data_IF_854388747623
#
_entry.id   IF_854388747623
#
_cell.length_a   1.000
_cell.length_b   1.000
_cell.length_c   1.000
_cell.angle_alpha   90.00
_cell.angle_beta   90.00
_cell.angle_gamma   90.00
#
_symmetry.space_group_name_H-M   'P 1'
#
loop_
_entity.id
_entity.type
_entity.pdbx_description
1 polymer ?
#
# COMPACT_ATOMS: atom_id res chain seq x y z
N UNK A 1 -21.15 6.50 2.46
CA UNK A 1 -19.66 6.00 3.04
C UNK A 1 -18.62 6.47 2.30
N UNK A 2 -18.07 7.45 3.22
CA UNK A 2 -16.55 8.35 2.98
C UNK A 2 -15.69 7.31 3.00
N UNK A 3 -15.35 6.20 2.06
CA UNK A 3 -14.17 5.08 2.07
C UNK A 3 -13.38 5.79 1.61
N UNK A 4 -12.35 6.87 1.98
CA UNK A 4 -11.37 7.67 1.53
C UNK A 4 -10.31 7.13 2.71
N UNK A 5 -9.19 6.99 2.21
CA UNK A 5 -8.54 6.63 2.84
C UNK A 5 -7.54 8.36 2.81
N UNK A 6 -7.55 8.84 3.91
CA UNK A 6 -6.64 10.01 3.11
C UNK A 6 -5.70 9.92 3.59
N UNK A 7 -4.78 10.10 2.60
CA UNK A 7 -3.01 10.20 2.52
C UNK A 7 -3.06 11.61 2.44
N UNK A 8 -2.11 12.09 3.65
CA UNK A 8 -1.63 13.51 4.01
C UNK A 8 -0.26 13.56 3.93
N UNK A 9 0.37 14.62 3.00
CA UNK A 9 1.73 14.69 2.32
C UNK A 9 1.84 16.05 2.77
N UNK A 10 2.39 16.24 3.66
CA UNK A 10 2.82 17.90 4.19
C UNK A 10 4.10 17.95 3.49
N UNK A 11 4.22 18.19 2.21
CA UNK A 11 5.41 18.78 1.83
C UNK A 11 4.76 19.58 0.12
N UNK A 12 5.50 20.37 -0.04
CA UNK A 12 4.95 21.24 -1.07
C UNK A 12 5.50 20.95 -2.08
N UNK A 13 6.80 20.00 -2.63
CA UNK A 13 7.14 19.66 -3.33
C UNK A 13 7.12 18.67 -3.85
N UNK A 14 6.05 18.22 -4.35
CA UNK A 14 5.25 17.14 -5.28
C UNK A 14 5.18 17.07 -6.82
N UNK A 15 5.36 15.90 -7.27
CA UNK A 15 4.87 15.80 -8.94
C UNK A 15 4.08 14.34 -8.77
N UNK A 16 2.43 14.95 -9.25
CA UNK A 16 1.09 14.04 -9.12
C UNK A 16 0.98 13.09 -10.25
N UNK A 17 0.91 12.05 -10.54
CA UNK A 17 0.34 11.19 -11.68
C UNK A 17 -0.75 10.30 -11.74
N UNK A 18 -1.63 9.86 -12.21
CA UNK A 18 -2.79 9.39 -12.00
C UNK A 18 -2.41 8.13 -12.66
N UNK A 19 -2.14 6.91 -12.74
CA UNK A 19 -2.00 5.42 -12.76
C UNK A 19 -3.27 4.55 -12.18
N UNK A 20 -4.00 4.57 -13.40
CA UNK A 20 -4.86 3.68 -13.23
C UNK A 20 -4.47 2.02 -13.62
N UNK A 21 -4.80 1.45 -12.08
CA UNK A 21 -4.35 -0.02 -12.20
C UNK A 21 -5.92 -0.57 -12.97
N UNK A 22 -5.74 -1.37 -14.06
CA UNK A 22 -6.31 -2.72 -14.29
C UNK A 22 -6.61 -3.91 -13.90
N UNK A 23 -7.06 -3.45 -13.06
CA UNK A 23 -7.28 -5.09 -12.07
C UNK A 23 -9.01 -5.30 -12.15
N UNK A 24 -8.83 -6.81 -12.67
CA UNK A 24 -10.13 -7.48 -12.93
C UNK A 24 -11.08 -6.97 -11.88
N UNK A 25 -10.82 -6.09 -10.73
CA UNK A 25 -11.87 -5.80 -9.83
C UNK A 25 -12.47 -4.33 -10.11
N UNK A 26 -11.78 -3.56 -10.45
CA UNK A 26 -12.11 -1.74 -11.31
C UNK A 26 -11.66 -0.89 -10.34
N UNK A 27 -10.75 -1.68 -9.31
CA UNK A 27 -10.20 -1.07 -7.98
C UNK A 27 -8.98 0.26 -8.64
N UNK A 28 -8.66 1.42 -8.72
CA UNK A 28 -7.21 2.02 -9.43
C UNK A 28 -6.13 2.44 -8.00
N UNK A 29 -5.52 2.91 -8.24
CA UNK A 29 -4.56 3.21 -7.22
C UNK A 29 -4.07 5.09 -7.99
N UNK A 30 -3.71 5.26 -7.10
CA UNK A 30 -3.08 7.20 -7.63
C UNK A 30 -1.77 7.21 -7.26
N UNK A 31 -0.72 7.60 -8.11
CA UNK A 31 0.55 7.84 -7.52
C UNK A 31 0.84 9.47 -7.42
N UNK A 32 2.13 9.79 -6.71
CA UNK A 32 2.64 10.45 -6.28
C UNK A 32 4.01 10.18 -6.32
N UNK A 33 4.56 11.30 -7.19
CA UNK A 33 6.10 11.32 -7.02
C UNK A 33 6.75 12.44 -6.11
N UNK A 34 7.13 11.35 -5.05
CA UNK A 34 7.36 13.63 -3.98
C UNK A 34 9.71 12.68 -4.27
N UNK A 35 10.26 14.14 -3.96
CA UNK A 35 11.73 13.36 -3.99
C UNK A 35 11.95 12.54 -4.86
N UNK A 36 11.37 11.91 -5.76
CA UNK A 36 12.36 10.77 -6.85
C UNK A 36 11.82 9.09 -5.88
N UNK A 37 10.68 9.78 -4.59
CA UNK A 37 10.09 8.05 -4.56
C UNK A 37 8.85 8.17 -5.11
N UNK A 38 8.33 6.97 -5.62
CA UNK A 38 6.82 6.86 -6.26
C UNK A 38 5.72 6.19 -4.83
N UNK A 39 4.89 7.40 -4.56
CA UNK A 39 3.81 7.06 -3.63
C UNK A 39 1.99 6.64 -3.92
N UNK A 40 2.33 5.16 -3.99
CA UNK A 40 0.95 4.66 -4.27
C UNK A 40 -0.28 4.84 -3.36
N UNK A 41 -1.79 5.42 -3.18
CA UNK A 41 -2.71 4.83 -2.27
C UNK A 41 -3.55 3.73 -3.56
N UNK A 42 -3.88 2.92 -2.58
CA UNK A 42 -4.68 1.79 -2.93
C UNK A 42 -5.78 1.42 -2.19
N UNK A 43 -6.82 1.11 -2.59
CA UNK A 43 -8.06 0.55 -2.08
C UNK A 43 -8.32 -1.14 -2.89
N UNK A 44 -8.06 -2.07 -2.06
CA UNK A 44 -8.24 -2.97 -2.62
C UNK A 44 -9.76 -3.34 -2.58
N UNK A 45 -10.28 -4.61 -3.53
CA UNK A 45 -11.35 -5.33 -3.78
C UNK A 45 -11.14 -6.33 -1.94
N UNK A 46 -12.38 -6.66 -1.78
CA UNK A 46 -12.58 -7.27 -0.43
C UNK A 46 -12.45 -8.92 -1.08
N UNK A 47 -11.73 -9.51 0.60
CA UNK A 47 -11.53 -10.96 0.03
C UNK A 47 -10.56 -11.54 -1.01
N UNK A 48 -10.57 -12.24 -1.70
CA UNK A 48 -9.58 -12.79 -2.73
C UNK A 48 -9.33 -12.00 -3.72
N UNK A 49 -10.08 -11.05 -4.02
CA UNK A 49 -9.58 -9.60 -5.24
C UNK A 49 -8.94 -8.71 -4.68
N UNK A 50 -8.27 -8.82 -3.31
CA UNK A 50 -7.22 -8.06 -2.86
C UNK A 50 -5.58 -8.41 -3.41
N UNK A 51 -5.26 -9.85 -4.06
CA UNK A 51 -3.87 -10.31 -4.51
C UNK A 51 -4.09 -10.03 -5.54
N UNK A 52 -5.44 -10.13 -6.42
CA UNK A 52 -5.34 -9.56 -7.74
C UNK A 52 -4.52 -7.76 -7.99
N UNK A 53 -5.28 -6.62 -7.21
CA UNK A 53 -4.88 -5.83 -7.19
C UNK A 53 -3.61 -5.16 -6.77
N UNK A 54 -2.81 -6.07 -5.38
CA UNK A 54 -1.75 -5.88 -4.96
C UNK A 54 -0.86 -6.42 -5.89
N UNK A 55 -0.91 -7.14 -6.74
CA UNK A 55 -0.07 -8.32 -7.14
C UNK A 55 0.32 -7.28 -8.96
N UNK A 56 -1.26 -6.83 -9.39
CA UNK A 56 -0.86 -5.97 -10.21
C UNK A 56 -0.39 -4.93 -9.89
N UNK A 57 -0.62 -3.58 -8.71
CA UNK A 57 0.26 -2.42 -8.82
C UNK A 57 1.57 -3.13 -8.45
N UNK A 58 2.35 -3.97 -7.48
CA UNK A 58 3.31 -4.16 -7.18
C UNK A 58 4.18 -4.32 -8.55
N UNK A 59 3.49 -4.84 -10.00
CA UNK A 59 4.09 -5.29 -11.07
C UNK A 59 4.28 -3.92 -11.64
N UNK A 60 3.49 -3.25 -11.95
CA UNK A 60 3.76 -1.98 -12.65
C UNK A 60 4.74 -0.69 -11.55
N UNK A 61 4.79 -0.80 -10.57
CA UNK A 61 5.03 0.07 -9.54
C UNK A 61 6.25 0.60 -9.73
N UNK A 62 6.77 1.70 -9.48
CA UNK A 62 8.07 1.93 -9.94
C UNK A 62 9.10 2.72 -8.66
N UNK A 63 9.79 1.66 -8.99
CA UNK A 63 11.35 1.99 -7.69
C UNK A 63 11.98 3.43 -7.66
N UNK A 64 12.18 3.98 -6.96
CA UNK A 64 11.34 3.17 -5.23
C UNK A 64 10.27 3.74 -4.71
N UNK A 65 9.79 3.13 -4.38
CA UNK A 65 8.09 2.77 -4.17
C UNK A 65 7.35 2.65 -2.61
N UNK A 66 6.28 3.62 -2.21
CA UNK A 66 5.71 2.92 -1.72
C UNK A 66 4.24 2.79 -1.76
N UNK A 67 3.52 1.77 -1.30
CA UNK A 67 2.06 1.52 -1.64
C UNK A 67 1.58 1.35 -0.48
N UNK A 68 0.50 2.44 0.08
CA UNK A 68 -0.21 2.51 1.04
C UNK A 68 -1.72 2.51 1.00
N UNK A 69 -2.37 2.10 1.65
CA UNK A 69 -4.10 1.83 1.97
C UNK A 69 -4.81 0.91 2.53
N UNK A 70 -5.87 1.18 2.75
CA UNK A 70 -6.31 -0.22 2.78
C UNK A 70 -6.74 -1.47 1.79
N UNK A 71 -5.97 -2.69 2.25
CA UNK A 71 -5.72 -3.94 1.76
C UNK A 71 -7.09 -4.93 1.91
N UNK A 72 -8.16 -4.61 2.20
CA UNK A 72 -8.99 -5.21 2.73
C UNK A 72 -9.11 -6.87 3.01
N UNK A 73 -7.76 -6.71 3.37
CA UNK A 73 -7.26 -8.55 3.80
C UNK A 73 -6.16 -8.60 5.12
N UNK A 74 -6.19 -9.18 5.80
CA UNK A 74 -4.68 -9.05 6.80
C UNK A 74 -3.43 -9.24 6.18
N UNK A 75 -2.35 -9.01 6.39
CA UNK A 75 -1.19 -9.53 5.78
C UNK A 75 -0.78 -10.92 6.05
N UNK A 76 -0.97 -11.56 7.00
CA UNK A 76 -1.32 -13.17 7.29
C UNK A 76 -2.21 -13.86 5.89
N UNK A 77 -3.42 -13.58 5.80
CA UNK A 77 -4.18 -13.68 4.47
C UNK A 77 -3.58 -13.58 3.84
N UNK A 78 -2.62 -12.46 3.20
CA UNK A 78 -2.18 -12.16 1.90
C UNK A 78 -0.60 -13.15 1.87
N UNK A 79 -0.31 -13.04 2.80
CA UNK A 79 1.52 -13.57 2.66
C UNK A 79 1.68 -15.14 2.32
N UNK A 80 0.44 -15.76 2.25
CA UNK A 80 0.47 -17.19 1.35
C UNK A 80 0.64 -17.03 -0.21
N UNK A 81 -0.38 -15.83 -0.55
CA UNK A 81 -0.43 -15.65 -2.12
C UNK A 81 0.56 -14.91 -2.58
N UNK A 82 1.06 -14.19 -1.70
CA UNK A 82 1.93 -12.86 -1.99
C UNK A 82 3.60 -13.29 -1.46
N UNK A 83 3.81 -14.63 -1.49
CA UNK A 83 4.96 -14.69 -1.06
C UNK A 83 6.36 -14.29 -2.11
N UNK A 84 6.10 -14.11 -2.68
CA UNK A 84 7.27 -13.18 -3.72
C UNK A 84 6.48 -12.17 -4.46
N UNK A 85 6.40 -10.75 -3.97
CA UNK A 85 6.33 -9.49 -4.97
C UNK A 85 7.29 -8.93 -5.30
N UNK A 86 7.84 -8.68 -6.81
CA UNK A 86 8.42 -8.20 -7.19
C UNK A 86 7.75 -7.13 -8.10
N UNK A 87 8.17 -6.17 -8.36
CA UNK A 87 8.36 -5.28 -9.82
C UNK A 87 8.63 -5.92 -11.15
N UNK A 88 8.30 -5.77 -12.39
CA UNK A 88 8.58 -6.00 -13.65
C UNK A 88 7.99 -7.10 -13.90
N UNK A 89 8.73 -8.16 -14.60
CA UNK A 89 8.06 -9.48 -15.27
C UNK A 89 8.55 -10.31 -14.64
N UNK A 90 8.02 -11.88 -14.41
CA UNK A 90 7.90 -12.81 -14.03
C UNK A 90 9.88 -13.61 -14.57
N UNK A 91 9.72 -13.11 -15.63
CA UNK A 91 11.23 -13.30 -16.29
C UNK A 91 12.35 -12.05 -16.44
N UNK A 92 12.04 -11.01 -15.90
CA UNK A 92 12.79 -10.11 -15.54
C UNK A 92 11.94 -9.11 -14.08
N UNK A 93 12.96 -9.83 -13.22
CA UNK A 93 12.51 -9.77 -11.68
C UNK A 93 12.85 -8.04 -11.11
N UNK A 94 12.29 -7.25 -10.96
CA UNK A 94 12.53 -5.91 -10.44
C UNK A 94 12.63 -6.20 -8.94
N UNK A 95 12.83 -4.94 -8.05
CA UNK A 95 13.15 -4.89 -6.49
C UNK A 95 11.43 -5.47 -5.78
N UNK A 96 11.76 -6.46 -5.27
CA UNK A 96 10.49 -6.57 -3.85
C UNK A 96 9.85 -5.10 -3.28
N UNK A 97 8.16 -6.34 -2.82
CA UNK A 97 7.32 -4.90 -1.64
C UNK A 97 7.72 -5.99 -0.96
N UNK A 98 7.60 -5.24 0.06
CA UNK A 98 7.46 -6.27 1.53
C UNK A 98 6.56 -5.63 2.75
N UNK A 99 5.86 -6.24 3.30
CA UNK A 99 4.61 -5.61 4.15
C UNK A 99 5.48 -4.83 5.08
N UNK A 100 4.90 -3.73 5.22
CA UNK A 100 5.19 -2.87 6.69
C UNK A 100 3.98 -2.34 7.25
N UNK A 101 4.21 -3.26 8.36
CA UNK A 101 2.54 -3.35 9.55
C UNK A 101 2.81 -2.62 10.66
N UNK A 102 1.64 -1.88 11.54
CA UNK A 102 1.79 -1.36 12.47
C UNK A 102 1.75 -2.43 13.54
N UNK A 103 1.44 -3.94 13.18
CA UNK A 103 1.00 -4.79 14.25
C UNK A 103 0.18 -4.84 15.23
N UNK A 104 -1.06 -3.89 14.91
CA UNK A 104 -2.53 -3.61 15.39
C UNK A 104 -3.33 -3.10 14.89
N UNK A 105 -4.73 -3.72 14.86
CA UNK A 105 -5.58 -3.69 14.51
C UNK A 105 -6.35 -1.94 13.75
N UNK A 106 -6.44 -1.92 12.83
CA UNK A 106 -6.50 -0.20 11.93
C UNK A 106 -8.21 -0.52 11.35
N UNK A 107 -9.21 -1.31 11.86
CA UNK A 107 -10.26 -1.70 11.64
C UNK A 107 -10.79 -1.75 12.87
N UNK A 108 -12.21 -1.42 12.55
CA UNK A 108 -13.08 -1.50 14.17
C UNK A 108 -13.47 -3.33 14.19
N UNK A 109 -13.20 -4.20 13.03
CA UNK A 109 -13.78 -5.59 13.41
C UNK A 109 -12.49 -6.30 13.95
N UNK A 110 -11.20 -5.42 14.64
CA UNK A 110 -10.21 -6.10 15.18
C UNK A 110 -9.15 -6.30 13.94
N UNK A 111 -9.47 -6.17 13.09
CA UNK A 111 -8.37 -6.80 11.55
C UNK A 111 -7.56 -5.44 11.33
N UNK A 112 -6.08 -5.81 11.14
CA UNK A 112 -5.11 -4.75 10.53
C UNK A 112 -5.28 -5.22 8.92
N UNK A 113 -6.10 -4.14 8.14
CA UNK A 113 -6.64 -4.25 7.13
C UNK A 113 -5.41 -2.73 6.27
N UNK A 114 -5.47 -1.78 6.96
CA UNK A 114 -4.99 -0.37 6.35
C UNK A 114 -3.01 -0.92 6.57
N UNK A 115 -2.53 -0.74 5.99
CA UNK A 115 -1.18 -1.21 5.99
C UNK A 115 0.21 -0.51 4.69
N UNK A 116 1.37 -0.71 4.83
CA UNK A 116 1.98 -0.55 3.61
C UNK A 116 2.92 -1.55 2.87
N UNK A 117 2.90 -1.34 1.32
CA UNK A 117 4.00 -2.72 0.74
C UNK A 117 5.56 -1.20 0.65
N UNK A 118 6.05 -1.54 0.64
CA UNK A 118 7.28 -1.14 0.62
C UNK A 118 8.34 -1.50 -0.25
N UNK A 119 9.12 -0.90 -1.40
CA UNK A 119 9.99 -1.30 -1.75
C UNK A 119 11.54 -1.67 -0.57
N UNK A 120 12.15 -2.93 -1.07
CA UNK A 120 13.04 -3.47 -0.13
C UNK A 120 13.98 -2.39 0.09
N UNK A 121 14.24 -1.23 -0.80
CA UNK A 121 15.57 -0.90 -1.07
C UNK A 121 14.93 0.42 0.44
N UNK A 122 13.52 0.34 0.78
CA UNK A 122 13.56 1.50 1.40
C UNK A 122 13.07 0.99 2.88
N UNK A 123 13.30 -0.66 3.12
CA UNK A 123 12.92 -1.48 4.34
C UNK A 123 13.31 -0.92 5.48
N UNK A 124 14.83 -0.36 5.52
CA UNK A 124 15.63 -0.97 6.83
C UNK A 124 15.24 0.43 7.49
N UNK A 125 15.18 1.37 6.83
CA UNK A 125 14.57 2.87 7.82
C UNK A 125 13.25 3.46 7.66
N UNK A 126 12.56 2.49 8.08
CA UNK A 126 10.78 2.29 7.90
C UNK A 126 10.22 2.01 9.01
N UNK A 127 9.14 2.71 9.98
CA UNK A 127 8.81 2.84 10.89
C UNK A 127 7.10 3.20 10.56
N UNK A 128 6.06 1.96 11.10
CA UNK A 128 4.86 1.90 10.78
C UNK A 128 4.35 2.23 12.48
N UNK A 129 3.53 3.16 12.25
CA UNK A 129 2.64 3.54 13.55
C UNK A 129 0.73 3.66 13.53
N UNK A 130 0.16 3.31 14.26
CA UNK A 130 -1.59 3.24 14.08
C UNK A 130 -2.03 4.85 15.09
N UNK A 131 -2.07 5.21 14.22
CA UNK A 131 -2.76 6.39 14.72
C UNK A 131 -3.85 6.12 16.28
N UNK A 132 -4.27 6.90 17.08
CA UNK A 132 -4.79 6.29 18.76
C UNK A 132 -6.14 6.85 18.28
N UNK A 133 -7.03 7.54 17.91
CA UNK A 133 -8.03 7.72 16.94
C UNK A 133 -8.66 7.01 15.76
N UNK A 134 -9.69 6.77 15.67
CA UNK A 134 -10.26 6.06 14.83
C UNK A 134 -10.81 7.50 13.57
N UNK A 135 -10.35 7.90 12.54
CA UNK A 135 -10.97 9.01 11.53
C UNK A 135 -12.53 8.50 10.69
N UNK A 136 -12.83 6.77 11.14
CA UNK A 136 -14.14 6.26 10.86
C UNK A 136 -14.38 5.34 11.55
N UNK A 137 -14.81 3.92 10.78
CA UNK A 137 -14.60 2.94 11.08
C UNK A 137 -13.21 2.06 10.71
N UNK A 138 -12.03 2.97 10.57
CA UNK A 138 -10.64 2.87 10.13
C UNK A 138 -10.06 3.77 11.48
N UNK A 139 -8.66 3.24 11.77
CA UNK A 139 -7.59 3.88 12.18
C UNK A 139 -6.64 4.59 11.16
N UNK A 140 -6.49 5.75 11.09
CA UNK A 140 -5.01 6.14 10.00
C UNK A 140 -3.80 5.93 10.89
N UNK A 141 -3.12 5.34 9.72
CA UNK A 141 -1.97 4.57 10.06
C UNK A 141 -0.65 5.55 9.08
N UNK A 142 0.49 5.54 9.81
CA UNK A 142 1.47 6.23 9.55
C UNK A 142 2.45 5.46 9.07
N UNK A 143 3.63 6.06 7.90
CA UNK A 143 4.72 5.47 8.06
C UNK A 143 6.01 6.42 8.05
N UNK A 144 6.43 6.31 9.15
CA UNK A 144 7.82 7.72 9.23
C UNK A 144 9.29 6.59 8.35
N UNK A 145 9.63 7.33 7.55
CA UNK A 145 10.90 6.78 6.99
C UNK A 145 11.96 7.82 6.67
N UNK A 146 13.08 7.61 6.45
CA UNK A 146 14.51 8.18 6.58
C UNK A 146 15.33 7.50 5.73
#
# INVERSE_FOLDING_TARGET
NCRCNTCIIADLNFVASIHYLISGTGRSAICLNYNGCNIYTLHCESGSGAVGDIRDLVRHAVSPFIIGGDMNSTPSELSEYLRIMTTGTRSRPGNSANFACCGMPTHFSGRELDYFLIDSRLQLRTCVLRYHMMGGDHYPVILIFS
#
